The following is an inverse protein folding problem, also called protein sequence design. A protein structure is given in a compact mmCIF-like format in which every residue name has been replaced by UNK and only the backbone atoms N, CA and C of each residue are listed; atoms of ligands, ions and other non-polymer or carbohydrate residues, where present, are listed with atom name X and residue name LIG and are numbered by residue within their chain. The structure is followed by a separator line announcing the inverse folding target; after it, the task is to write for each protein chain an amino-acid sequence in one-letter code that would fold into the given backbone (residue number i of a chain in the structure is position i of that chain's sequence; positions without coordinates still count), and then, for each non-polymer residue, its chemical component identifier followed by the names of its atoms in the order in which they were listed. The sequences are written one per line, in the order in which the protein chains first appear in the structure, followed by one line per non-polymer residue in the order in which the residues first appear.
data_IF_082629699244
#
_entry.id   IF_082629699244
#
_cell.length_a   1.000
_cell.length_b   1.000
_cell.length_c   1.000
_cell.angle_alpha   90.00
_cell.angle_beta   90.00
_cell.angle_gamma   90.00
#
_symmetry.space_group_name_H-M   'P 1'
#
loop_
_entity.id
_entity.type
_entity.pdbx_description
1 polymer ?
#
# COMPACT_ATOMS: atom_id res chain seq x y z
N UNK A 1 -9.48 -14.73 -8.51
CA UNK A 1 -9.61 -13.16 -7.91
C UNK A 1 -9.19 -12.11 -9.26
N UNK A 2 -9.89 -11.13 -8.94
CA UNK A 2 -9.64 -9.67 -10.39
C UNK A 2 -8.53 -9.03 -9.43
N UNK A 3 -7.95 -8.34 -9.97
CA UNK A 3 -6.52 -7.91 -9.82
C UNK A 3 -7.08 -6.30 -9.19
N UNK A 4 -6.71 -5.92 -8.24
CA UNK A 4 -7.09 -4.36 -7.47
C UNK A 4 -5.80 -3.61 -7.65
N UNK A 5 -5.64 -2.25 -8.01
CA UNK A 5 -4.48 -1.47 -8.33
C UNK A 5 -4.92 -0.36 -6.62
N UNK A 6 -3.98 -0.10 -6.02
CA UNK A 6 -3.90 0.74 -4.71
C UNK A 6 -3.07 1.89 -5.29
N UNK A 7 -3.99 3.25 -6.45
CA UNK A 7 -3.64 4.63 -7.04
C UNK A 7 -4.12 5.73 -6.43
N UNK A 8 -3.57 6.50 -6.97
CA UNK A 8 -3.56 7.57 -6.15
C UNK A 8 -5.11 8.44 -7.17
N UNK A 9 -5.91 9.16 -6.52
CA UNK A 9 -6.85 9.76 -7.41
C UNK A 9 -6.68 10.29 -8.78
N UNK A 10 -5.43 11.36 -8.47
CA UNK A 10 -5.13 11.50 -9.52
C UNK A 10 -5.00 11.00 -11.16
N UNK A 11 -3.69 9.72 -10.82
CA UNK A 11 -4.21 8.78 -11.79
C UNK A 11 -5.01 8.21 -12.19
N UNK A 12 -6.44 7.71 -11.47
CA UNK A 12 -7.39 7.38 -11.83
C UNK A 12 -8.31 8.47 -12.79
N UNK A 13 -8.26 9.41 -12.40
CA UNK A 13 -8.96 10.19 -13.05
C UNK A 13 -7.95 10.60 -14.71
N UNK A 14 -6.94 10.54 -14.56
CA UNK A 14 -6.08 10.55 -15.64
C UNK A 14 -6.39 8.96 -16.64
N UNK A 15 -6.47 8.02 -16.03
CA UNK A 15 -7.14 6.74 -16.91
C UNK A 15 -8.25 6.49 -17.05
N UNK A 16 -9.40 7.21 -16.27
CA UNK A 16 -11.18 6.97 -16.45
C UNK A 16 -11.71 8.81 -16.24
N UNK A 17 -11.45 9.23 -17.32
CA UNK A 17 -12.51 10.57 -17.67
C UNK A 17 -13.67 10.50 -17.48
N UNK A 18 -14.33 9.30 -17.44
CA UNK A 18 -15.55 9.15 -16.97
C UNK A 18 -16.04 8.60 -16.28
N UNK A 19 -14.82 8.39 -15.54
CA UNK A 19 -14.84 7.41 -13.92
C UNK A 19 -15.64 7.93 -12.89
N UNK A 20 -17.01 7.35 -12.48
CA UNK A 20 -17.42 7.99 -11.18
C UNK A 20 -17.25 7.53 -10.04
N UNK A 21 -17.58 8.21 -8.75
CA UNK A 21 -16.70 8.65 -7.38
C UNK A 21 -17.88 8.84 -6.37
N UNK A 22 -18.16 7.82 -5.88
CA UNK A 22 -18.96 7.41 -4.78
C UNK A 22 -18.94 8.87 -3.73
N UNK A 23 -20.07 9.60 -3.77
CA UNK A 23 -19.88 11.09 -2.63
C UNK A 23 -20.65 10.50 -1.56
N UNK A 24 -20.15 11.45 -0.63
CA UNK A 24 -20.50 11.10 0.64
C UNK A 24 -21.84 11.34 1.03
N UNK A 25 -23.02 10.66 1.50
CA UNK A 25 -24.15 10.85 1.99
C UNK A 25 -23.95 12.12 2.65
N UNK A 26 -23.20 12.43 3.65
CA UNK A 26 -22.99 13.56 4.43
C UNK A 26 -21.29 14.23 4.46
N UNK A 27 -21.48 15.06 3.96
CA UNK A 27 -20.21 15.68 3.54
C UNK A 27 -19.55 16.28 4.45
N UNK A 28 -20.04 16.63 5.33
CA UNK A 28 -19.80 17.52 6.80
C UNK A 28 -19.01 16.45 7.53
N UNK A 29 -19.83 14.96 7.66
CA UNK A 29 -19.24 13.98 8.53
C UNK A 29 -17.57 13.10 7.91
N UNK A 30 -18.47 13.49 6.60
CA UNK A 30 -17.37 12.17 6.21
C UNK A 30 -16.48 12.59 4.66
N UNK A 31 -15.72 13.80 5.19
CA UNK A 31 -14.76 14.57 4.04
C UNK A 31 -13.49 13.73 3.65
N UNK A 32 -13.79 13.95 2.59
CA UNK A 32 -12.14 12.88 1.64
C UNK A 32 -11.82 13.80 1.96
N UNK A 33 -10.41 12.98 1.95
CA UNK A 33 -8.98 13.63 1.71
C UNK A 33 -8.59 13.70 3.22
N UNK A 34 -9.18 13.66 4.25
CA UNK A 34 -8.83 13.65 5.63
C UNK A 34 -9.02 12.05 6.40
N UNK A 35 -8.37 11.74 7.09
CA UNK A 35 -7.92 10.76 7.90
C UNK A 35 -8.01 11.18 9.44
N UNK A 36 -8.98 9.99 10.14
CA UNK A 36 -8.92 10.03 11.85
C UNK A 36 -7.19 9.39 12.16
N UNK A 37 -6.85 8.91 11.65
CA UNK A 37 -5.15 7.95 11.94
C UNK A 37 -4.48 8.73 11.53
N UNK A 38 -4.25 9.57 12.20
CA UNK A 38 -2.98 10.52 12.39
C UNK A 38 -1.60 9.80 13.16
N UNK A 39 -0.23 10.09 12.37
CA UNK A 39 0.75 9.49 12.46
C UNK A 39 1.02 7.84 12.59
N UNK A 40 -0.11 7.27 12.41
CA UNK A 40 -0.20 5.66 12.44
C UNK A 40 0.63 4.83 11.27
N UNK A 41 1.08 5.45 10.39
CA UNK A 41 1.99 5.15 9.18
C UNK A 41 3.51 5.32 9.59
N UNK A 42 3.99 6.25 10.41
CA UNK A 42 4.79 6.64 10.99
C UNK A 42 5.23 6.30 12.69
N UNK A 43 3.96 5.42 13.04
CA UNK A 43 4.53 4.95 14.18
C UNK A 43 5.08 3.70 14.62
N UNK A 44 5.55 3.31 15.86
CA UNK A 44 6.48 2.33 15.98
C UNK A 44 5.87 1.13 15.95
N UNK A 45 4.48 1.07 16.34
CA UNK A 45 3.51 -0.21 16.88
C UNK A 45 2.18 -0.45 16.57
N UNK A 46 0.90 -1.27 16.13
CA UNK A 46 -0.05 -0.89 15.58
C UNK A 46 -1.03 -0.96 17.03
N UNK A 47 -1.27 0.02 17.53
CA UNK A 47 -1.63 0.23 18.94
C UNK A 47 -2.95 -0.15 19.23
N UNK A 48 -4.00 -1.23 17.90
CA UNK A 48 -4.83 -1.78 18.31
C UNK A 48 -4.57 -3.66 18.40
N UNK A 49 -3.39 -3.87 18.16
CA UNK A 49 -2.62 -5.17 17.65
C UNK A 49 -1.85 -5.62 18.99
N UNK A 50 -3.07 -6.57 19.85
CA UNK A 50 -2.12 -7.15 20.80
C UNK A 50 -1.36 -8.33 20.29
N UNK A 51 -1.10 -9.19 19.05
CA UNK A 51 -0.46 -10.04 18.65
C UNK A 51 0.85 -9.98 18.84
N UNK A 52 1.90 -11.15 18.02
CA UNK A 52 3.25 -11.17 18.00
C UNK A 52 3.50 -10.54 16.73
N UNK A 53 4.49 -10.00 16.94
CA UNK A 53 5.31 -9.79 15.74
C UNK A 53 6.86 -9.91 15.24
N UNK A 54 7.43 -10.75 14.84
CA UNK A 54 8.94 -11.10 14.64
C UNK A 54 9.39 -11.16 13.07
N UNK A 55 9.99 -9.88 12.70
CA UNK A 55 10.24 -9.80 11.53
C UNK A 55 11.45 -8.24 11.36
N UNK A 56 12.58 -8.40 10.65
CA UNK A 56 13.44 -7.82 10.16
C UNK A 56 12.91 -6.19 10.04
N UNK A 57 11.72 -6.32 9.50
CA UNK A 57 11.04 -5.33 8.87
C UNK A 57 9.85 -4.18 10.23
N UNK A 58 9.95 -3.39 10.43
CA UNK A 58 9.30 -2.82 11.39
C UNK A 58 7.55 -3.00 10.93
N UNK A 59 6.82 -3.41 11.77
CA UNK A 59 5.36 -3.36 12.01
C UNK A 59 4.60 -2.91 10.68
N UNK A 60 4.81 -1.74 10.76
CA UNK A 60 4.13 -0.32 10.46
C UNK A 60 5.13 -0.35 9.11
N UNK A 61 5.87 -0.96 8.14
CA UNK A 61 6.28 -0.78 7.68
C UNK A 61 5.44 -1.26 6.16
N UNK A 62 5.29 -0.40 4.95
CA UNK A 62 4.33 -1.00 3.88
C UNK A 62 5.05 -2.46 3.47
N UNK A 63 4.48 -3.06 3.03
CA UNK A 63 5.22 -4.29 1.86
C UNK A 63 4.16 -4.25 0.46
N UNK A 64 4.67 -4.96 -0.31
CA UNK A 64 3.39 -5.19 -1.33
C UNK A 64 3.89 -6.36 -1.53
N UNK A 65 2.61 -6.99 -1.45
CA UNK A 65 2.28 -8.52 -1.25
C UNK A 65 1.55 -9.24 -1.88
N UNK A 66 2.32 -10.40 -2.85
CA UNK A 66 1.51 -10.90 -4.07
C UNK A 66 1.42 -12.53 -3.35
N UNK A 67 0.65 -13.12 -2.49
CA UNK A 67 0.40 -14.33 -2.26
C UNK A 67 0.91 -14.44 -0.60
N UNK A 68 2.13 -15.43 -0.99
CA UNK A 68 2.85 -15.62 0.87
C UNK A 68 3.95 -14.49 0.50
N UNK A 69 4.30 -14.17 -0.48
CA UNK A 69 5.48 -13.72 -0.60
C UNK A 69 4.99 -11.64 -0.35
N UNK A 70 6.29 -11.17 -0.08
CA UNK A 70 6.13 -9.98 -0.26
C UNK A 70 7.84 -9.09 -0.09
N UNK A 71 7.81 -7.69 -0.48
CA UNK A 71 8.56 -6.86 -0.86
C UNK A 71 8.54 -5.69 0.00
N UNK A 72 9.08 -4.90 0.86
CA UNK A 72 9.43 -3.83 1.55
C UNK A 72 9.00 -2.42 0.49
N UNK A 73 7.87 -1.69 0.69
CA UNK A 73 7.97 -0.72 -0.14
C UNK A 73 8.80 0.20 -0.32
N UNK A 74 9.24 0.48 0.65
CA UNK A 74 10.87 1.09 0.86
C UNK A 74 11.79 0.81 -0.26
N UNK A 75 11.85 -0.77 -0.26
CA UNK A 75 13.29 -1.47 -1.33
C UNK A 75 12.41 -1.37 -2.63
N UNK A 76 11.07 -1.24 -3.13
CA UNK A 76 10.81 -1.16 -4.38
C UNK A 76 10.75 0.31 -4.70
N UNK A 77 10.95 1.36 -3.82
CA UNK A 77 10.57 2.58 -3.64
C UNK A 77 12.36 2.74 -4.73
N UNK A 78 13.19 2.18 -3.64
CA UNK A 78 14.75 2.75 -3.64
C UNK A 78 15.00 1.74 -5.23
N UNK A 79 14.57 0.65 -5.85
CA UNK A 79 15.16 0.33 -6.81
C UNK A 79 13.99 0.56 -8.15
N UNK A 80 13.04 1.05 -7.71
CA UNK A 80 12.16 1.27 -8.94
C UNK A 80 11.69 0.32 -9.29
N UNK A 81 12.24 -1.17 -9.80
CA UNK A 81 11.57 -2.27 -10.15
C UNK A 81 12.22 -3.01 -9.68
N UNK A 82 11.34 -4.60 -9.34
CA UNK A 82 11.80 -5.41 -8.97
C UNK A 82 11.12 -6.79 -10.03
N UNK A 83 12.24 -7.57 -10.41
CA UNK A 83 12.07 -8.68 -10.71
C UNK A 83 12.30 -9.87 -9.76
N UNK A 84 11.01 -10.83 -9.95
CA UNK A 84 11.25 -12.08 -9.17
C UNK A 84 10.34 -13.32 -9.64
N UNK A 85 10.78 -14.45 -9.54
CA UNK A 85 9.91 -15.22 -10.73
C UNK A 85 9.24 -15.11 -11.07
N UNK A 86 9.60 -14.16 -12.54
CA UNK A 86 8.42 -13.65 -13.70
C UNK A 86 7.61 -12.63 -12.95
N UNK A 87 7.48 -12.21 -11.93
CA UNK A 87 6.74 -10.99 -11.17
C UNK A 87 7.71 -9.57 -11.70
N UNK A 88 6.89 -8.70 -12.05
CA UNK A 88 7.65 -7.60 -12.19
C UNK A 88 6.56 -6.33 -11.44
N UNK A 89 7.90 -6.19 -10.07
CA UNK A 89 7.10 -4.85 -9.31
C UNK A 89 7.82 -3.35 -9.59
N UNK A 90 6.92 -2.82 -10.24
CA UNK A 90 7.25 -1.00 -10.25
C UNK A 90 6.67 -0.23 -9.33
N UNK A 91 7.36 0.98 -9.31
CA UNK A 91 6.88 1.94 -8.35
C UNK A 91 6.84 3.11 -8.76
N UNK A 92 6.24 4.19 -8.99
CA UNK A 92 6.44 5.90 -9.58
C UNK A 92 5.95 6.55 -8.43
N UNK A 93 6.08 7.98 -8.38
CA UNK A 93 5.64 8.67 -7.18
C UNK A 93 4.33 9.70 -7.24
N UNK A 94 3.84 9.85 -6.33
CA UNK A 94 2.52 10.77 -6.49
C UNK A 94 1.23 10.63 -5.76
N UNK A 95 1.69 9.21 -5.05
CA UNK A 95 0.48 8.80 -3.81
C UNK A 95 0.32 9.24 -2.66
N UNK A 96 0.30 9.69 -1.97
CA UNK A 96 0.39 10.14 -0.22
C UNK A 96 -0.67 8.67 0.16
N UNK A 97 0.29 8.39 1.50
CA UNK A 97 -0.09 7.71 2.65
C UNK A 97 -1.24 8.49 3.04
N UNK A 98 -2.89 7.20 3.23
CA UNK A 98 -3.77 7.97 3.69
C UNK A 98 -3.90 8.11 5.21
N UNK A 99 -2.92 7.40 5.92
CA UNK A 99 -2.77 7.04 7.52
C UNK A 99 -1.35 8.04 7.78
N UNK A 100 -0.95 8.79 7.38
CA UNK A 100 0.26 9.54 7.87
C UNK A 100 0.04 11.41 8.27
N UNK A 101 -1.01 11.46 7.55
CA UNK A 101 -1.09 13.17 8.29
C UNK A 101 -2.66 13.66 8.35
N UNK A 102 -3.13 14.21 9.12
CA UNK A 102 -4.81 14.05 9.31
C UNK A 102 -4.84 14.87 7.74
N UNK A 103 -4.74 15.71 6.51
CA UNK A 103 -4.79 15.99 5.49
C UNK A 103 -3.89 15.19 4.42
N UNK A 104 -4.66 14.01 3.98
CA UNK A 104 -3.81 13.29 3.03
C UNK A 104 -3.09 13.48 2.15
N UNK A 105 -3.28 15.08 1.56
CA UNK A 105 -2.21 15.78 0.43
C UNK A 105 -1.16 16.14 0.84
N UNK A 106 -1.05 16.05 2.50
CA UNK A 106 0.21 16.49 2.88
C UNK A 106 1.17 15.41 3.85
N UNK A 107 0.55 13.96 3.48
CA UNK A 107 0.90 12.73 3.90
C UNK A 107 2.17 12.49 2.82
N UNK A 108 3.21 11.67 3.54
CA UNK A 108 4.44 10.84 3.27
C UNK A 108 3.82 10.14 1.55
N UNK A 109 4.81 10.66 0.60
CA UNK A 109 4.87 9.59 -0.77
C UNK A 109 4.73 8.42 -0.07
N UNK A 110 4.05 7.23 -0.42
CA UNK A 110 4.20 6.22 -0.75
C UNK A 110 4.37 5.51 -2.35
N UNK A 111 4.10 6.29 -3.01
CA UNK A 111 3.88 5.81 -4.51
C UNK A 111 3.05 4.96 -4.70
N UNK A 112 2.55 4.68 -6.46
CA UNK A 112 1.85 3.63 -6.79
C UNK A 112 2.79 2.84 -7.43
N UNK A 113 2.22 1.46 -6.91
CA UNK A 113 2.49 -0.06 -7.30
C UNK A 113 1.82 -0.48 -8.21
N UNK A 114 2.62 -1.49 -8.87
CA UNK A 114 1.90 -2.35 -10.38
C UNK A 114 2.81 -3.63 -10.43
N UNK A 115 1.96 -4.56 -10.67
CA UNK A 115 2.67 -5.94 -9.76
C UNK A 115 2.10 -6.75 -11.18
N UNK A 116 3.22 -6.88 -12.29
CA UNK A 116 2.52 -8.21 -13.36
C UNK A 116 3.09 -8.89 -13.57
N UNK A 117 2.67 -10.13 -14.44
CA UNK A 117 3.08 -11.50 -14.87
C UNK A 117 3.13 -11.33 -16.19
N UNK A 118 3.92 -11.33 -17.46
CA UNK A 118 3.91 -11.39 -18.35
C UNK A 118 3.01 -10.17 -19.11
N UNK A 119 3.15 -8.90 -18.28
CA UNK A 119 2.48 -7.91 -19.01
C UNK A 119 1.33 -7.58 -18.25
N UNK A 120 0.57 -8.76 -17.79
CA UNK A 120 -0.97 -9.00 -16.95
C UNK A 120 -0.95 -8.53 -15.50
N UNK A 121 -1.55 -7.81 -15.09
CA UNK A 121 -1.81 -7.63 -13.70
C UNK A 121 -1.80 -8.35 -13.18
N UNK A 122 -1.32 -8.95 -11.64
CA UNK A 122 -1.21 -9.86 -10.56
C UNK A 122 -2.21 -8.97 -9.03
N UNK A 123 -2.77 -10.13 -8.65
CA UNK A 123 -3.85 -9.85 -7.81
C UNK A 123 -2.41 -9.17 -6.12
N UNK A 124 -2.71 -8.25 -5.86
CA UNK A 124 -1.17 -7.79 -4.77
C UNK A 124 -2.28 -6.66 -3.81
N UNK A 125 -1.65 -7.17 -2.48
CA UNK A 125 -2.20 -5.58 -1.88
C UNK A 125 -0.63 -4.92 -1.05
N UNK A 126 -0.61 -3.52 -0.66
CA UNK A 126 0.05 -3.06 0.30
C UNK A 126 -0.34 -2.93 1.64
N UNK A 127 -0.44 -4.26 2.34
CA UNK A 127 -0.36 -3.92 3.74
C UNK A 127 0.33 -3.36 4.46
N UNK A 128 0.20 -3.13 6.24
CA UNK A 128 1.61 -3.13 6.79
C UNK A 128 2.01 -4.57 7.12
N UNK A 129 3.36 -4.31 7.00
CA UNK A 129 3.92 -5.99 7.24
C UNK A 129 3.51 -6.80 8.34
N UNK A 130 3.23 -6.07 9.82
CA UNK A 130 2.33 -6.95 10.88
C UNK A 130 1.39 -7.86 10.35
N UNK A 131 0.64 -7.32 9.58
CA UNK A 131 -0.88 -7.16 8.93
C UNK A 131 -0.59 -8.65 8.26
N UNK A 132 0.01 -8.29 7.20
CA UNK A 132 0.74 -9.62 6.12
C UNK A 132 0.83 -10.90 7.03
N UNK A 133 2.02 -10.49 8.18
CA UNK A 133 2.26 -11.56 8.97
C UNK A 133 1.02 -12.42 9.98
N UNK A 134 0.23 -11.51 9.68
CA UNK A 134 -0.75 -11.94 10.32
C UNK A 134 -1.63 -12.99 9.51
N UNK A 135 -1.83 -12.68 8.11
CA UNK A 135 -2.29 -13.35 7.67
C UNK A 135 -1.50 -14.49 6.75
N UNK A 136 -0.26 -14.71 6.63
CA UNK A 136 0.59 -15.50 6.16
C UNK A 136 2.06 -15.39 7.00
N UNK A 137 1.68 -16.39 8.18
CA UNK A 137 2.36 -16.67 9.46
C UNK A 137 3.73 -17.00 8.85
N UNK A 138 3.76 -17.83 7.92
CA UNK A 138 5.23 -18.39 7.10
C UNK A 138 5.83 -17.88 6.02
N UNK A 139 4.56 -16.53 5.50
CA UNK A 139 4.97 -15.66 4.29
C UNK A 139 6.22 -15.21 4.14
N UNK A 140 7.21 -14.96 3.28
CA UNK A 140 8.47 -14.86 3.30
C UNK A 140 8.20 -13.23 2.96
N UNK A 141 8.92 -12.26 3.77
CA UNK A 141 8.84 -11.06 3.39
C UNK A 141 10.80 -10.49 2.95
N UNK A 142 11.05 -10.52 1.53
CA UNK A 142 12.19 -10.38 0.88
C UNK A 142 12.95 -9.34 1.07
N UNK A 143 13.85 -8.79 1.68
CA UNK A 143 14.49 -7.99 2.14
C UNK A 143 16.04 -6.88 1.31
N UNK A 144 16.32 -7.95 0.33
CA UNK A 144 17.27 -7.53 -0.74
C UNK A 144 16.46 -8.10 -2.13
#
# INVERSE_FOLDING_TARGET
AIPSRVESFTLFKEHNPKGVVLVPRNPKRNRYGKTPYVKYDSARWPFLFKGNYNSPVRALARVVAVGAEAWPLSLIKKKKTIEHNGLLLTWKAGQNSALDTRFIKRGKDIGNVVVTRNGKDVVHHIPFAFAFKAFYPEGTIHTE
#
